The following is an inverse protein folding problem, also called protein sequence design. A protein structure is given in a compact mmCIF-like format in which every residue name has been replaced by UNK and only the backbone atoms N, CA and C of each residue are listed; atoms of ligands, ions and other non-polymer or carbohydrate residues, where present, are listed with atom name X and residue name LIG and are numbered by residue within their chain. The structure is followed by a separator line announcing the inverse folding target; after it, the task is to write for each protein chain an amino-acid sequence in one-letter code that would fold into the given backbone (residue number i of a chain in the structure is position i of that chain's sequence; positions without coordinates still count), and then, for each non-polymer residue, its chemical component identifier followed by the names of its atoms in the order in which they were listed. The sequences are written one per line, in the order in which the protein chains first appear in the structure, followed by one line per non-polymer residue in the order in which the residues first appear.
data_IF_050172145697
#
_entry.id   IF_050172145697
#
_cell.length_a   1.000
_cell.length_b   1.000
_cell.length_c   1.000
_cell.angle_alpha   90.00
_cell.angle_beta   90.00
_cell.angle_gamma   90.00
#
_symmetry.space_group_name_H-M   'P 1'
#
loop_
_entity.id
_entity.type
_entity.pdbx_description
1 polymer ?
#
# COMPACT_ATOMS: atom_id res chain seq x y z
N UNK A 1 20.60 15.27 -14.45
CA UNK A 1 20.05 14.66 -13.33
C UNK A 1 19.45 13.21 -14.19
N UNK A 2 19.69 12.24 -13.35
CA UNK A 2 19.74 10.69 -14.24
C UNK A 2 18.43 10.71 -14.15
N UNK A 3 18.01 10.19 -15.12
CA UNK A 3 16.79 10.03 -15.79
C UNK A 3 16.19 8.58 -15.49
N UNK A 4 15.15 7.45 -15.08
CA UNK A 4 14.74 5.96 -15.42
C UNK A 4 15.12 5.72 -16.38
N UNK A 5 14.73 6.36 -17.62
CA UNK A 5 15.07 5.74 -19.02
C UNK A 5 16.51 5.73 -19.11
N UNK A 6 17.36 6.17 -18.67
CA UNK A 6 18.91 6.45 -18.37
C UNK A 6 19.31 4.75 -17.90
N UNK A 7 18.69 4.99 -16.35
CA UNK A 7 18.80 3.57 -15.63
C UNK A 7 18.57 2.16 -16.28
N UNK A 8 17.60 2.21 -16.62
CA UNK A 8 16.49 1.36 -17.64
C UNK A 8 17.54 0.74 -18.25
N UNK A 9 18.24 1.65 -19.50
CA UNK A 9 18.84 1.34 -20.61
C UNK A 9 20.13 0.46 -20.05
N UNK A 10 20.91 1.76 -18.90
CA UNK A 10 21.85 1.08 -18.86
C UNK A 10 21.88 -0.60 -17.73
N UNK A 11 20.87 -0.77 -17.12
CA UNK A 11 20.51 -2.02 -16.53
C UNK A 11 20.45 -3.06 -17.41
N UNK A 12 19.48 -2.57 -18.65
CA UNK A 12 19.11 -4.04 -19.54
C UNK A 12 20.55 -4.16 -19.94
N UNK A 13 21.48 -3.35 -20.79
CA UNK A 13 23.00 -3.43 -21.45
C UNK A 13 23.61 -4.12 -20.34
N UNK A 14 23.58 -3.74 -19.15
CA UNK A 14 24.30 -4.74 -18.53
C UNK A 14 24.02 -6.27 -17.63
N UNK A 15 23.19 -6.36 -17.58
CA UNK A 15 22.28 -7.37 -17.72
C UNK A 15 21.90 -8.57 -18.89
N UNK A 16 21.84 -7.98 -19.95
CA UNK A 16 21.54 -8.64 -21.17
C UNK A 16 23.12 -9.22 -21.39
N UNK A 17 24.16 -8.31 -21.31
CA UNK A 17 25.89 -8.84 -20.83
C UNK A 17 26.02 -10.40 -19.68
N UNK A 18 25.13 -9.98 -19.02
CA UNK A 18 25.77 -10.70 -17.36
C UNK A 18 25.11 -12.08 -17.72
N UNK A 19 25.32 -13.39 -17.89
CA UNK A 19 24.77 -14.38 -18.12
C UNK A 19 24.45 -14.89 -16.62
N UNK A 20 24.41 -14.58 -15.52
CA UNK A 20 23.84 -14.50 -14.23
C UNK A 20 22.83 -14.30 -14.26
N UNK A 21 22.23 -12.78 -14.84
CA UNK A 21 20.80 -12.64 -15.05
C UNK A 21 20.32 -13.41 -15.74
N UNK A 22 19.08 -13.82 -15.53
CA UNK A 22 18.28 -14.75 -16.83
C UNK A 22 16.95 -13.75 -17.54
N UNK A 23 16.33 -13.54 -16.52
CA UNK A 23 15.45 -12.59 -16.34
C UNK A 23 14.71 -11.11 -16.00
N UNK A 24 14.69 -9.93 -16.76
CA UNK A 24 14.22 -8.85 -15.58
C UNK A 24 12.87 -8.45 -16.15
N UNK A 25 12.02 -7.72 -15.53
CA UNK A 25 11.22 -6.57 -15.89
C UNK A 25 10.66 -5.48 -15.42
N UNK A 26 10.16 -4.15 -16.20
CA UNK A 26 9.35 -3.25 -14.77
C UNK A 26 8.14 -3.69 -14.66
N UNK A 27 7.40 -2.85 -13.37
CA UNK A 27 6.53 -3.55 -12.59
C UNK A 27 6.03 -2.02 -12.16
N UNK A 28 4.57 -1.52 -11.36
CA UNK A 28 4.36 -0.29 -11.30
C UNK A 28 4.19 1.11 -11.93
N UNK A 29 4.15 1.92 -11.64
CA UNK A 29 4.24 3.33 -11.82
C UNK A 29 4.56 3.26 -13.82
N UNK A 30 6.05 2.98 -14.21
CA UNK A 30 6.55 3.16 -15.54
C UNK A 30 6.58 1.82 -16.35
N UNK A 31 5.87 0.77 -15.99
CA UNK A 31 4.91 -0.14 -16.48
C UNK A 31 3.47 -0.18 -16.96
N UNK A 32 2.53 0.04 -15.84
CA UNK A 32 1.36 0.28 -16.31
C UNK A 32 1.09 1.24 -17.43
N UNK A 33 -0.44 1.06 -17.85
CA UNK A 33 -1.21 1.89 -19.03
C UNK A 33 -1.99 2.86 -18.73
N UNK A 34 -2.76 2.80 -17.60
CA UNK A 34 -3.12 3.99 -16.29
C UNK A 34 -2.31 4.35 -15.47
N UNK A 35 -3.17 5.73 -15.05
CA UNK A 35 -2.20 6.93 -14.14
C UNK A 35 -0.34 6.84 -14.81
N UNK A 36 0.14 7.17 -15.95
CA UNK A 36 1.15 7.36 -16.31
C UNK A 36 2.34 7.63 -15.36
N UNK A 37 3.47 7.19 -15.52
CA UNK A 37 4.47 7.42 -14.12
C UNK A 37 4.94 9.26 -14.75
N UNK A 38 4.73 10.01 -13.80
CA UNK A 38 5.53 11.43 -13.73
C UNK A 38 6.92 11.77 -13.56
N UNK A 39 7.99 12.71 -13.94
CA UNK A 39 9.00 12.51 -13.65
C UNK A 39 9.51 12.27 -12.51
N UNK A 40 8.78 12.47 -11.36
CA UNK A 40 8.78 11.92 -10.33
C UNK A 40 8.89 10.36 -9.42
N UNK A 41 8.47 9.65 -10.55
CA UNK A 41 8.05 8.10 -10.10
C UNK A 41 9.47 7.62 -10.66
N UNK A 42 9.39 6.66 -9.09
CA UNK A 42 10.63 5.55 -8.84
C UNK A 42 10.38 4.45 -9.78
N UNK A 43 11.27 3.70 -10.43
CA UNK A 43 11.19 3.01 -11.03
C UNK A 43 11.41 1.01 -10.41
N UNK A 44 10.58 0.52 -10.56
CA UNK A 44 10.40 -0.84 -9.93
C UNK A 44 10.87 -2.23 -10.92
N UNK A 45 12.10 -2.49 -10.65
CA UNK A 45 12.75 -3.92 -10.99
C UNK A 45 12.36 -5.12 -10.64
N UNK A 46 11.83 -5.80 -11.33
CA UNK A 46 11.76 -7.23 -10.79
C UNK A 46 13.41 -8.26 -11.73
N UNK A 47 13.92 -9.05 -10.90
CA UNK A 47 15.60 -9.06 -11.34
C UNK A 47 15.54 -11.18 -11.09
N UNK A 48 15.45 -12.06 -11.97
CA UNK A 48 15.78 -13.51 -11.65
C UNK A 48 17.61 -13.71 -11.85
N UNK A 49 18.11 -13.96 -11.37
CA UNK A 49 19.43 -14.17 -10.99
C UNK A 49 19.99 -15.59 -10.73
N UNK A 50 20.84 -16.59 -11.22
CA UNK A 50 21.34 -17.75 -10.62
C UNK A 50 22.07 -17.29 -9.21
N UNK A 51 22.46 -16.13 -9.23
CA UNK A 51 23.05 -15.92 -7.43
C UNK A 51 22.05 -14.30 -7.02
N UNK A 52 21.00 -14.77 -6.66
CA UNK A 52 20.18 -13.51 -6.16
C UNK A 52 20.64 -12.84 -5.40
N UNK A 53 20.99 -13.60 -3.75
CA UNK A 53 21.47 -13.28 -2.89
C UNK A 53 22.86 -12.11 -3.22
N UNK A 54 23.63 -12.91 -4.01
CA UNK A 54 24.74 -12.30 -4.11
C UNK A 54 24.31 -10.43 -4.99
N UNK A 55 23.81 -10.05 -4.95
CA UNK A 55 22.63 -9.07 -5.59
C UNK A 55 22.19 -7.99 -4.35
N UNK A 56 21.46 -9.13 -3.61
CA UNK A 56 20.55 -8.06 -2.78
C UNK A 56 22.13 -7.67 -1.44
N UNK A 57 22.83 -8.76 -1.12
CA UNK A 57 24.09 -7.95 -0.56
C UNK A 57 24.90 -7.55 -1.16
N UNK A 58 25.25 -6.96 -2.65
CA UNK A 58 26.48 -6.53 -2.82
C UNK A 58 25.85 -5.04 -3.34
N UNK A 59 26.52 -3.57 -3.52
CA UNK A 59 26.04 -2.68 -4.12
C UNK A 59 27.24 -2.35 -5.79
N UNK A 60 28.13 -2.89 -5.43
CA UNK A 60 28.88 -2.24 -6.74
C UNK A 60 28.64 -2.15 -8.09
N UNK A 61 27.63 -3.66 -8.33
CA UNK A 61 27.08 -3.57 -9.59
C UNK A 61 25.73 -2.61 -9.81
N UNK A 62 25.31 -1.80 -9.10
CA UNK A 62 24.39 -1.09 -9.32
C UNK A 62 25.14 0.68 -9.06
N UNK A 63 26.39 0.82 -8.45
CA UNK A 63 26.93 1.76 -8.85
C UNK A 63 27.67 2.02 -10.32
N UNK A 64 27.30 0.54 -11.07
CA UNK A 64 27.73 0.97 -12.53
C UNK A 64 26.90 1.92 -13.56
N UNK A 65 25.87 2.29 -13.06
CA UNK A 65 24.67 2.79 -13.84
C UNK A 65 24.57 3.81 -13.43
N UNK A 66 24.88 4.76 -12.59
CA UNK A 66 24.83 5.80 -11.89
C UNK A 66 25.64 6.29 -10.70
N UNK A 67 25.75 7.72 -10.27
CA UNK A 67 26.30 8.09 -9.01
C UNK A 67 25.20 7.70 -7.90
N UNK A 68 25.99 7.05 -7.10
CA UNK A 68 24.90 6.37 -5.78
C UNK A 68 24.79 7.16 -5.10
N UNK A 69 23.93 7.72 -4.48
CA UNK A 69 23.72 8.47 -3.10
C UNK A 69 23.49 7.33 -1.91
N UNK A 70 22.33 6.26 -1.98
CA UNK A 70 22.23 5.73 -0.73
C UNK A 70 21.63 4.54 -1.61
N UNK A 71 21.33 3.10 -0.59
CA UNK A 71 21.63 1.70 -1.22
C UNK A 71 21.04 0.98 0.09
N UNK A 72 19.76 0.75 0.65
CA UNK A 72 19.21 -0.36 1.35
C UNK A 72 19.00 -1.61 1.37
N UNK A 73 19.36 -2.28 2.33
CA UNK A 73 19.09 -3.63 1.82
C UNK A 73 17.45 -3.98 2.37
N UNK A 74 16.49 -3.99 1.83
CA UNK A 74 14.85 -4.40 2.46
C UNK A 74 14.31 -5.95 2.21
N UNK A 75 13.36 -5.95 2.35
CA UNK A 75 12.14 -6.71 2.29
C UNK A 75 10.51 -6.12 1.19
N UNK A 76 10.53 -6.63 0.59
CA UNK A 76 8.70 -6.41 -0.08
C UNK A 76 7.89 -6.66 1.05
N UNK A 77 7.08 -6.48 1.14
CA UNK A 77 5.47 -6.57 2.01
C UNK A 77 5.26 -8.32 1.88
N UNK A 78 5.43 -8.59 0.80
CA UNK A 78 5.74 -10.24 0.36
C UNK A 78 6.72 -10.88 0.86
N UNK A 79 8.00 -10.41 1.26
CA UNK A 79 9.27 -10.98 2.03
C UNK A 79 10.36 -11.27 1.01
N UNK A 80 10.24 -10.75 0.00
CA UNK A 80 11.33 -11.15 -1.27
C UNK A 80 12.27 -9.79 -1.09
N UNK A 81 13.72 -10.45 -0.85
CA UNK A 81 14.28 -9.68 -0.75
C UNK A 81 14.37 -8.86 -2.24
N UNK A 82 14.97 -7.16 -1.38
CA UNK A 82 14.91 -6.01 -2.22
C UNK A 82 16.00 -5.38 -1.94
N UNK A 83 16.24 -4.01 -2.76
CA UNK A 83 17.30 -3.07 -2.53
C UNK A 83 16.71 -1.73 -2.82
N UNK A 84 16.21 -0.96 -2.33
CA UNK A 84 15.94 0.40 -2.15
C UNK A 84 17.20 1.31 -2.48
N UNK A 85 16.84 1.76 -3.64
CA UNK A 85 18.05 2.52 -4.10
C UNK A 85 17.86 4.19 -4.58
N UNK A 86 18.47 5.20 -3.95
CA UNK A 86 18.34 6.62 -4.60
C UNK A 86 19.98 6.96 -5.21
N UNK A 87 19.48 7.40 -6.25
CA UNK A 87 20.65 7.89 -7.23
C UNK A 87 20.34 8.95 -7.16
N UNK A 88 21.80 10.00 -7.58
CA UNK A 88 22.34 11.38 -7.72
C UNK A 88 21.16 11.92 -8.63
N UNK A 89 20.61 13.20 -8.07
CA UNK A 89 19.60 13.21 -8.32
C UNK A 89 17.64 13.17 -7.79
N UNK A 90 17.73 12.04 -7.18
CA UNK A 90 16.54 12.00 -6.68
C UNK A 90 15.99 11.08 -6.98
N UNK A 91 16.35 9.87 -7.86
CA UNK A 91 15.69 9.31 -8.94
C UNK A 91 15.66 7.77 -7.44
N UNK A 92 14.69 7.28 -7.47
CA UNK A 92 14.77 6.39 -6.36
C UNK A 92 14.35 4.67 -7.78
N UNK A 93 15.05 3.46 -7.63
CA UNK A 93 14.62 2.58 -8.16
C UNK A 93 14.97 1.54 -6.98
N UNK A 94 13.67 0.73 -7.01
CA UNK A 94 13.30 -0.95 -6.16
C UNK A 94 14.16 -1.93 -7.02
N UNK A 95 14.77 -2.49 -6.92
CA UNK A 95 15.24 -3.89 -7.24
C UNK A 95 14.95 -4.70 -6.69
N UNK A 96 14.12 -5.72 -7.18
CA UNK A 96 13.63 -7.04 -6.00
C UNK A 96 13.98 -8.09 -6.74
N UNK A 97 14.83 -9.39 -6.06
CA UNK A 97 15.68 -10.39 -6.27
C UNK A 97 14.92 -11.55 -6.22
N UNK A 98 14.84 -12.79 -7.05
CA UNK A 98 14.09 -13.57 -7.27
C UNK A 98 15.22 -14.71 -7.73
N UNK A 99 15.51 -16.06 -7.16
CA UNK A 99 16.30 -17.14 -8.09
C UNK A 99 15.84 -17.77 -9.27
N UNK A 100 16.79 -17.40 -10.13
CA UNK A 100 16.33 -18.41 -11.25
C UNK A 100 15.12 -19.20 -11.54
N UNK A 101 15.50 -19.74 -10.61
CA UNK A 101 14.73 -21.41 -10.19
C UNK A 101 13.24 -21.14 -10.11
N UNK A 102 12.95 -19.78 -9.82
CA UNK A 102 11.73 -19.49 -9.75
C UNK A 102 11.29 -19.43 -11.53
N UNK A 103 11.82 -18.92 -12.24
CA UNK A 103 11.20 -18.78 -13.82
C UNK A 103 10.61 -20.19 -14.46
N UNK A 104 10.76 -21.31 -13.78
CA UNK A 104 10.52 -22.77 -14.00
C UNK A 104 8.80 -22.87 -13.39
N UNK A 105 8.48 -22.06 -12.70
CA UNK A 105 7.60 -22.14 -12.26
C UNK A 105 6.72 -21.06 -12.25
N UNK A 106 7.35 -19.98 -12.92
CA UNK A 106 6.52 -18.57 -13.37
C UNK A 106 4.72 -19.43 -14.19
N UNK A 107 4.85 -19.98 -15.34
CA UNK A 107 3.49 -20.36 -15.98
C UNK A 107 2.62 -21.17 -14.77
N UNK A 108 2.84 -21.67 -14.26
CA UNK A 108 2.13 -22.65 -13.18
C UNK A 108 1.58 -21.51 -12.48
N UNK A 109 2.31 -19.94 -11.47
CA UNK A 109 1.97 -18.79 -10.85
C UNK A 109 0.97 -17.94 -11.48
N UNK A 110 1.24 -17.59 -13.03
CA UNK A 110 0.39 -17.26 -13.68
C UNK A 110 -1.12 -17.37 -13.74
N UNK A 111 -0.73 -18.84 -14.37
CA UNK A 111 -1.97 -19.80 -13.99
C UNK A 111 -3.56 -19.96 -13.07
N UNK A 112 -2.25 -20.03 -11.72
CA UNK A 112 -3.56 -20.52 -10.37
C UNK A 112 -3.76 -19.44 -9.49
N UNK A 113 -3.51 -18.24 -9.92
CA UNK A 113 -3.90 -17.83 -8.11
C UNK A 113 -4.07 -16.11 -8.99
N UNK A 114 -5.00 -14.96 -8.19
CA UNK A 114 -4.73 -13.87 -7.96
C UNK A 114 -3.16 -13.12 -8.48
N UNK A 115 -3.03 -12.32 -9.39
CA UNK A 115 -1.70 -11.91 -9.44
C UNK A 115 -1.63 -10.53 -8.82
N UNK A 116 -0.59 -10.14 -8.80
CA UNK A 116 -0.32 -8.65 -7.61
C UNK A 116 -0.86 -7.79 -8.67
N UNK A 117 -1.72 -7.15 -8.06
CA UNK A 117 -1.70 -5.37 -8.74
C UNK A 117 -0.87 -4.78 -10.05
N UNK A 118 0.07 -4.50 -9.40
CA UNK A 118 1.97 -4.46 -10.23
C UNK A 118 1.72 -5.02 -11.56
N UNK A 119 1.65 -6.35 -11.42
CA UNK A 119 1.60 -6.77 -12.86
C UNK A 119 0.41 -7.16 -13.59
N UNK A 120 -0.71 -7.06 -12.83
CA UNK A 120 -1.89 -7.16 -13.49
C UNK A 120 -1.90 -5.83 -14.24
N UNK A 121 -1.49 -4.30 -13.94
CA UNK A 121 -1.63 -3.35 -14.35
C UNK A 121 -0.50 -3.17 -15.61
N UNK A 122 0.53 -3.68 -15.56
CA UNK A 122 1.48 -3.97 -16.64
C UNK A 122 2.62 -4.08 -16.35
N UNK A 123 3.42 -4.88 -17.45
CA UNK A 123 4.75 -5.05 -17.15
C UNK A 123 5.82 -4.74 -18.22
N UNK A 124 6.65 -4.43 -18.49
CA UNK A 124 7.73 -4.20 -19.32
C UNK A 124 9.24 -4.90 -19.18
N UNK A 125 9.21 -6.12 -19.99
CA UNK A 125 10.25 -6.97 -20.27
C UNK A 125 11.28 -5.93 -20.72
N UNK A 126 12.31 -6.08 -19.52
CA UNK A 126 14.00 -5.99 -20.28
C UNK A 126 15.11 -7.02 -20.52
N UNK A 127 14.86 -8.41 -19.67
CA UNK A 127 15.34 -9.39 -20.38
C UNK A 127 14.68 -10.37 -20.42
N UNK A 128 15.02 -11.66 -21.18
CA UNK A 128 14.28 -12.83 -21.26
C UNK A 128 14.93 -13.68 -21.79
N UNK A 129 15.88 -14.73 -21.10
CA UNK A 129 17.04 -15.38 -22.04
C UNK A 129 16.61 -16.68 -22.18
N UNK A 130 15.64 -17.24 -21.58
CA UNK A 130 14.33 -18.22 -20.97
C UNK A 130 13.60 -18.12 -22.05
N UNK A 131 12.72 -16.96 -22.62
CA UNK A 131 11.51 -16.64 -23.23
C UNK A 131 10.26 -16.63 -22.40
N UNK A 132 10.56 -17.17 -21.34
CA UNK A 132 9.30 -17.20 -20.26
C UNK A 132 8.48 -16.03 -20.27
N UNK A 133 8.72 -15.16 -19.82
CA UNK A 133 7.97 -13.31 -19.58
C UNK A 133 6.95 -13.36 -21.12
N UNK A 134 7.59 -13.59 -21.85
CA UNK A 134 6.45 -13.85 -23.16
C UNK A 134 5.15 -14.05 -22.85
N UNK A 135 4.87 -14.72 -21.27
CA UNK A 135 3.29 -14.89 -21.16
C UNK A 135 3.22 -14.04 -19.65
N UNK A 136 4.12 -13.42 -19.50
CA UNK A 136 3.28 -12.29 -19.16
C UNK A 136 1.66 -11.74 -19.51
N UNK A 137 0.75 -11.65 -18.13
CA UNK A 137 -0.35 -11.19 -19.23
C UNK A 137 -0.21 -9.85 -19.51
N UNK A 138 -1.18 -9.49 -20.73
CA UNK A 138 -1.30 -8.08 -21.26
C UNK A 138 -1.55 -7.19 -19.99
N UNK A 139 -1.44 -5.78 -20.19
CA UNK A 139 -1.89 -4.66 -19.25
C UNK A 139 -3.54 -4.72 -18.93
N UNK A 140 -4.01 -5.14 -17.61
CA UNK A 140 -5.10 -4.82 -17.57
C UNK A 140 -5.64 -4.40 -16.14
N UNK A 141 -7.01 -4.31 -15.65
CA UNK A 141 -7.81 -3.97 -14.71
C UNK A 141 -7.68 -5.21 -13.50
N UNK A 142 -6.73 -4.60 -11.96
CA UNK A 142 -6.82 -6.07 -11.04
C UNK A 142 -8.20 -6.48 -10.83
N UNK A 143 -8.19 -7.56 -9.88
CA UNK A 143 -9.56 -7.92 -9.24
C UNK A 143 -10.08 -7.04 -8.36
N UNK A 144 -11.32 -6.43 -7.86
CA UNK A 144 -11.67 -5.75 -6.83
C UNK A 144 -11.70 -6.84 -5.55
N UNK A 145 -10.88 -5.62 -4.45
CA UNK A 145 -10.73 -5.84 -3.35
C UNK A 145 -11.75 -7.65 -2.80
N UNK A 146 -11.39 -8.37 -2.29
CA UNK A 146 -12.87 -8.91 -1.90
C UNK A 146 -13.42 -8.42 -0.62
N UNK A 147 -14.78 -8.72 -0.51
CA UNK A 147 -15.61 -7.93 0.34
C UNK A 147 -14.90 -8.62 2.40
N UNK A 148 -15.33 -8.32 3.24
CA UNK A 148 -14.84 -8.66 4.11
C UNK A 148 -15.98 -9.84 5.01
N UNK A 149 -15.91 -11.33 5.24
CA UNK A 149 -16.50 -12.08 5.94
C UNK A 149 -16.90 -11.34 7.47
N UNK A 150 -17.59 -12.00 8.01
CA UNK A 150 -17.96 -11.32 9.48
C UNK A 150 -16.98 -11.41 10.63
N UNK A 151 -15.96 -12.54 10.46
CA UNK A 151 -15.10 -12.22 11.38
C UNK A 151 -13.65 -11.29 10.86
N UNK A 152 -13.78 -10.86 9.74
CA UNK A 152 -12.48 -10.40 8.97
C UNK A 152 -13.45 -8.74 9.54
N UNK A 153 -14.31 -8.29 9.00
CA UNK A 153 -15.08 -6.98 9.47
C UNK A 153 -15.32 -6.90 11.18
N UNK A 154 -15.55 -7.69 11.83
CA UNK A 154 -15.83 -7.80 12.92
C UNK A 154 -14.25 -7.13 13.64
N UNK A 155 -13.07 -7.78 13.30
CA UNK A 155 -12.13 -7.62 13.81
C UNK A 155 -11.67 -6.60 13.56
N UNK A 156 -11.90 -5.61 12.39
CA UNK A 156 -11.77 -4.19 12.11
C UNK A 156 -12.28 -3.66 12.83
N UNK A 157 -13.68 -3.86 13.00
CA UNK A 157 -14.75 -3.14 14.09
C UNK A 157 -13.55 -2.90 15.72
N UNK A 158 -13.56 -3.93 16.09
CA UNK A 158 -12.96 -4.03 17.58
C UNK A 158 -11.90 -3.10 17.39
N UNK A 159 -10.57 -4.02 16.25
CA UNK A 159 -9.70 -2.85 16.42
C UNK A 159 -9.48 -1.36 16.71
N UNK A 160 -9.82 -0.62 15.75
CA UNK A 160 -10.61 1.00 15.24
C UNK A 160 -11.77 0.90 16.46
N UNK A 161 -11.94 0.59 17.46
CA UNK A 161 -13.02 1.13 18.51
C UNK A 161 -11.60 1.00 19.98
N UNK A 162 -10.92 -0.15 19.50
CA UNK A 162 -9.72 -0.08 20.31
C UNK A 162 -8.68 0.68 20.64
N UNK A 163 -8.31 0.91 19.66
CA UNK A 163 -7.22 2.30 19.28
C UNK A 163 -7.78 3.55 19.31
N UNK A 164 -9.49 4.15 19.06
CA UNK A 164 -10.04 4.82 20.00
C UNK A 164 -9.77 5.37 21.04
N UNK A 165 -10.06 4.10 22.00
CA UNK A 165 -10.05 4.50 23.52
C UNK A 165 -8.72 4.90 23.87
N UNK A 166 -7.46 4.11 22.72
CA UNK A 166 -6.17 4.40 23.49
C UNK A 166 -5.98 5.50 23.01
N UNK A 167 -6.60 6.40 22.09
CA UNK A 167 -6.05 7.71 21.43
C UNK A 167 -6.34 8.74 22.51
N UNK A 168 -7.67 8.73 22.96
CA UNK A 168 -8.27 9.55 23.62
C UNK A 168 -7.68 9.90 25.04
N UNK A 169 -7.43 8.71 25.36
CA UNK A 169 -6.24 8.71 26.97
C UNK A 169 -5.02 9.37 26.64
N UNK A 170 -3.84 9.23 25.27
CA UNK A 170 -2.90 10.08 24.86
C UNK A 170 -3.74 11.64 24.75
N UNK A 171 -4.43 11.93 24.43
CA UNK A 171 -5.01 13.43 24.01
C UNK A 171 -5.38 14.11 25.68
N UNK A 172 -5.86 13.35 26.53
CA UNK A 172 -5.85 13.32 27.64
C UNK A 172 -4.99 13.83 28.63
N UNK A 173 -3.86 13.32 28.36
CA UNK A 173 -2.45 13.27 29.33
C UNK A 173 -2.11 14.69 28.17
N UNK A 174 -2.37 15.19 27.14
CA UNK A 174 -1.39 16.23 26.91
C UNK A 174 -0.31 14.85 25.76
N UNK A 175 -0.09 13.92 25.44
CA UNK A 175 0.58 13.19 25.00
C UNK A 175 0.39 13.31 23.34
N UNK A 176 0.66 13.85 22.90
CA UNK A 176 0.19 14.17 21.73
C UNK A 176 1.31 13.64 20.82
N UNK A 177 2.73 12.81 20.67
CA UNK A 177 3.24 12.35 19.93
C UNK A 177 2.65 10.25 20.11
N UNK A 178 2.36 10.13 21.32
CA UNK A 178 1.74 8.94 21.14
C UNK A 178 -0.02 9.02 20.51
N UNK A 179 -0.03 9.95 20.53
CA UNK A 179 -1.80 10.07 19.91
C UNK A 179 -1.70 10.25 18.34
N UNK A 180 -0.44 10.60 17.95
CA UNK A 180 -0.23 10.75 16.30
C UNK A 180 -0.10 9.51 16.16
N UNK A 181 0.83 8.52 16.58
CA UNK A 181 1.24 6.92 16.16
C UNK A 181 -0.53 6.25 16.55
N UNK A 182 -1.00 6.31 17.61
CA UNK A 182 -2.23 5.55 17.67
C UNK A 182 -3.19 6.41 16.59
N UNK A 183 -3.05 7.74 16.19
CA UNK A 183 -4.43 7.94 14.74
C UNK A 183 -3.89 7.91 13.75
N UNK A 184 -2.26 7.26 13.49
CA UNK A 184 -1.90 6.72 12.37
C UNK A 184 -3.07 5.28 11.86
N UNK A 185 -2.70 4.47 13.16
CA UNK A 185 -3.61 3.03 12.71
C UNK A 185 -4.68 3.06 12.98
N UNK A 186 -5.47 4.22 13.29
CA UNK A 186 -6.82 4.29 12.82
C UNK A 186 -7.23 4.71 11.71
N UNK A 187 -6.01 5.75 10.89
CA UNK A 187 -6.46 6.14 9.59
C UNK A 187 -5.83 4.93 8.70
N UNK A 188 -5.33 3.76 9.30
CA UNK A 188 -5.13 2.83 8.17
C UNK A 188 -6.53 1.94 7.77
N UNK A 189 -7.26 1.69 9.38
CA UNK A 189 -8.21 1.07 9.18
C UNK A 189 -9.27 1.70 8.31
N UNK A 190 -9.72 3.04 8.60
CA UNK A 190 -10.31 4.09 8.29
C UNK A 190 -10.24 4.04 6.71
N UNK A 191 -8.91 3.66 6.12
CA UNK A 191 -9.10 3.68 4.70
C UNK A 191 -9.34 2.55 4.14
N UNK A 192 -8.89 1.14 4.78
CA UNK A 192 -9.77 -0.36 4.54
C UNK A 192 -11.44 0.18 4.70
N UNK A 193 -11.47 0.31 5.19
CA UNK A 193 -12.97 0.94 5.37
C UNK A 193 -13.95 1.90 4.35
N UNK A 194 -12.92 2.83 3.83
CA UNK A 194 -13.34 3.12 2.50
C UNK A 194 -13.30 2.44 1.51
N UNK A 195 -12.35 1.64 1.30
CA UNK A 195 -12.71 0.75 0.14
C UNK A 195 -13.74 -0.20 0.47
N UNK A 196 -13.59 -0.80 1.31
CA UNK A 196 -14.60 -1.92 1.63
C UNK A 196 -16.29 -1.19 1.61
N UNK A 197 -16.29 0.00 1.91
CA UNK A 197 -17.64 1.34 1.34
C UNK A 197 -17.50 1.45 -0.26
N UNK A 198 -16.34 1.37 -1.02
CA UNK A 198 -16.62 1.95 -2.05
C UNK A 198 -16.98 0.51 -2.99
N UNK A 199 -16.39 -0.52 -2.70
CA UNK A 199 -16.58 -1.74 -3.28
C UNK A 199 -17.86 -2.50 -2.96
N UNK A 200 -18.49 -2.08 -2.12
CA UNK A 200 -19.91 -2.79 -1.42
C UNK A 200 -20.85 -2.25 -1.73
N UNK A 201 -21.16 -0.72 -2.11
CA UNK A 201 -21.94 -0.11 -2.85
C UNK A 201 -21.91 0.04 -4.19
N UNK A 202 -20.32 -0.26 -5.22
CA UNK A 202 -20.71 -0.67 -6.34
C UNK A 202 -21.27 -1.81 -7.23
N UNK A 203 -21.48 -2.71 -6.28
CA UNK A 203 -21.46 -4.07 -6.62
C UNK A 203 -20.61 -5.23 -6.78
N UNK A 204 -19.37 -4.55 -6.31
CA UNK A 204 -18.32 -5.23 -6.36
C UNK A 204 -16.76 -4.76 -7.82
N UNK A 205 -17.45 -3.83 -8.04
CA UNK A 205 -16.77 -3.24 -9.46
C UNK A 205 -16.29 -1.96 -8.89
N UNK A 206 -15.02 -2.12 -8.27
CA UNK A 206 -14.19 -1.02 -7.70
C UNK A 206 -12.89 -1.61 -7.99
N UNK A 207 -12.19 -0.40 -7.82
CA UNK A 207 -10.67 -0.03 -8.46
C UNK A 207 -10.16 0.48 -7.50
N UNK A 208 -9.07 0.01 -5.85
CA UNK A 208 -8.84 0.72 -5.17
C UNK A 208 -7.15 0.81 -5.12
N UNK A 209 -6.56 1.59 -5.15
CA UNK A 209 -5.60 1.54 -5.24
C UNK A 209 -4.74 1.26 -3.76
N UNK A 210 -3.27 0.36 -3.85
CA UNK A 210 -2.61 0.33 -2.50
C UNK A 210 -1.94 1.83 -2.11
N UNK A 211 -2.34 1.63 -0.65
CA UNK A 211 -2.41 3.18 0.31
C UNK A 211 -3.20 4.10 -0.06
N UNK A 212 -4.25 4.21 -0.88
CA UNK A 212 -5.18 5.44 -0.70
C UNK A 212 -4.61 6.16 -1.92
N UNK A 213 -3.99 5.52 -3.04
CA UNK A 213 -3.35 6.21 -4.28
C UNK A 213 -4.48 6.61 -4.78
N UNK A 214 -4.58 7.73 -5.34
CA UNK A 214 -6.30 8.00 -6.27
C UNK A 214 -7.25 7.78 -5.36
N UNK A 215 -7.12 8.16 -4.16
CA UNK A 215 -8.47 7.88 -3.05
C UNK A 215 -9.45 8.55 -3.48
N UNK A 216 -9.08 10.00 -4.23
CA UNK A 216 -10.40 11.27 -4.55
C UNK A 216 -11.23 10.97 -5.98
N UNK A 217 -10.70 9.77 -6.29
CA UNK A 217 -11.41 8.78 -7.60
C UNK A 217 -11.67 7.96 -7.86
N UNK A 218 -11.71 7.16 -6.46
CA UNK A 218 -12.46 5.57 -6.38
C UNK A 218 -13.05 5.77 -5.04
N UNK A 219 -13.09 6.84 -4.09
CA UNK A 219 -13.75 6.83 -2.85
C UNK A 219 -15.18 7.51 -3.73
N UNK A 220 -16.47 7.01 -2.81
CA UNK A 220 -18.13 7.43 -3.04
C UNK A 220 -17.98 8.66 -2.75
N UNK A 221 -18.68 9.40 -3.94
CA UNK A 221 -18.86 10.63 -3.54
C UNK A 221 -19.33 10.95 -1.83
N UNK A 222 -18.98 12.41 -1.23
CA UNK A 222 -18.76 13.22 -0.04
C UNK A 222 -17.44 12.22 0.50
N UNK A 223 -17.01 11.08 0.66
CA UNK A 223 -16.75 10.49 1.35
C UNK A 223 -14.64 10.87 1.44
N UNK A 224 -14.06 11.57 0.29
CA UNK A 224 -12.90 12.15 0.18
C UNK A 224 -12.72 13.24 0.96
N UNK A 225 -14.26 14.28 0.55
CA UNK A 225 -14.49 15.55 1.48
C UNK A 225 -14.10 15.32 3.04
N UNK A 226 -14.75 14.11 3.43
CA UNK A 226 -15.25 13.99 4.86
C UNK A 226 -13.33 13.23 5.08
N UNK A 227 -12.71 12.98 4.44
CA UNK A 227 -11.65 12.15 4.73
C UNK A 227 -10.46 13.89 5.05
N UNK A 228 -10.50 15.18 4.63
CA UNK A 228 -9.76 15.81 4.48
C UNK A 228 -10.00 16.50 6.29
N UNK A 229 -11.06 16.02 7.25
CA UNK A 229 -11.02 16.61 8.40
C UNK A 229 -10.37 15.68 9.23
N UNK A 230 -10.11 14.30 9.01
CA UNK A 230 -9.53 12.86 9.86
C UNK A 230 -8.10 13.31 10.50
N UNK A 231 -7.22 14.44 9.54
CA UNK A 231 -6.02 14.73 10.05
C UNK A 231 -5.81 16.03 11.25
N UNK A 232 -5.18 15.68 12.08
CA UNK A 232 -4.74 16.59 13.00
C UNK A 232 -3.35 17.80 13.17
N UNK A 233 -3.59 18.70 13.30
CA UNK A 233 -2.39 19.56 14.10
C UNK A 233 -1.56 18.55 15.25
N UNK A 234 -0.37 18.55 15.68
CA UNK A 234 0.60 18.27 17.36
C UNK A 234 -0.83 19.90 18.26
N UNK A 235 -1.79 19.54 18.55
CA UNK A 235 -2.46 20.16 19.57
C UNK A 235 -3.82 19.63 19.82
N UNK A 236 -3.77 20.16 21.15
CA UNK A 236 -5.08 18.76 21.86
C UNK A 236 -6.24 18.80 21.19
N UNK A 237 -6.89 20.28 20.83
CA UNK A 237 -8.08 20.62 20.53
C UNK A 237 -8.23 20.07 19.12
N UNK A 238 -7.52 19.97 18.18
CA UNK A 238 -6.96 19.69 16.59
C UNK A 238 -7.28 18.59 16.67
N UNK A 239 -6.69 17.52 17.70
CA UNK A 239 -6.71 16.08 17.73
C UNK A 239 -7.88 15.65 18.48
N UNK A 240 -8.66 16.60 19.51
CA UNK A 240 -10.19 16.16 19.49
C UNK A 240 -11.00 15.85 18.61
N UNK A 241 -10.55 17.48 17.69
CA UNK A 241 -11.71 17.73 16.41
C UNK A 241 -11.70 16.07 15.52
N UNK A 242 -10.48 16.45 14.87
CA UNK A 242 -9.98 15.26 14.09
C UNK A 242 -10.73 13.63 14.58
N UNK A 243 -10.28 13.35 15.69
CA UNK A 243 -10.59 12.07 16.59
C UNK A 243 -12.30 12.05 16.63
N UNK A 244 -13.27 12.68 16.53
CA UNK A 244 -14.62 13.52 16.05
C UNK A 244 -14.82 12.71 14.52
N UNK A 245 -14.39 13.59 14.01
CA UNK A 245 -14.92 13.51 13.00
C UNK A 245 -13.80 12.38 12.18
N UNK A 246 -12.98 10.98 12.46
CA UNK A 246 -12.86 10.13 12.32
C UNK A 246 -13.74 8.99 12.52
N UNK A 247 -14.12 9.15 14.19
CA UNK A 247 -14.89 8.40 14.69
C UNK A 247 -16.46 8.10 13.97
N UNK A 248 -17.22 9.55 13.74
CA UNK A 248 -18.21 9.60 13.00
C UNK A 248 -18.19 8.96 11.63
N UNK A 249 -17.10 9.09 11.01
CA UNK A 249 -17.19 8.83 9.47
C UNK A 249 -16.68 7.03 8.89
N UNK A 250 -15.90 6.67 10.19
CA UNK A 250 -15.88 5.10 10.13
C UNK A 250 -17.35 4.75 10.53
N UNK A 251 -17.88 4.91 11.26
CA UNK A 251 -19.09 4.52 12.04
C UNK A 251 -20.18 4.65 11.19
N UNK A 252 -20.26 5.52 10.25
CA UNK A 252 -21.01 5.94 9.23
C UNK A 252 -21.22 4.77 8.13
N UNK A 253 -19.70 4.89 7.47
CA UNK A 253 -19.54 3.73 6.37
C UNK A 253 -19.44 2.59 7.05
N UNK A 254 -18.86 1.80 8.01
CA UNK A 254 -19.08 0.71 8.74
C UNK A 254 -20.39 0.02 8.62
N UNK A 255 -21.23 1.02 9.18
CA UNK A 255 -23.04 0.77 9.39
C UNK A 255 -23.66 0.71 7.63
N UNK A 256 -23.30 1.71 6.60
CA UNK A 256 -23.07 1.35 5.49
C UNK A 256 -22.74 0.06 4.59
N UNK A 257 -21.85 -0.34 4.82
CA UNK A 257 -21.17 -1.65 4.20
C UNK A 257 -21.88 -2.87 4.74
N UNK A 258 -21.83 -3.03 6.41
CA UNK A 258 -22.59 -3.40 7.20
C UNK A 258 -24.51 -4.35 6.51
N UNK A 259 -24.39 -3.14 6.35
CA UNK A 259 -26.38 -3.21 5.50
C UNK A 259 -26.28 -3.56 4.37
N UNK A 260 -25.13 -3.03 3.63
CA UNK A 260 -24.75 -3.68 2.50
C UNK A 260 -24.81 -5.32 1.44
N UNK A 261 -23.67 -5.38 2.57
CA UNK A 261 -23.17 -7.12 3.02
C UNK A 261 -23.67 -7.96 4.08
N UNK A 262 -25.09 -7.55 4.35
CA UNK A 262 -25.65 -7.90 5.44
C UNK A 262 -25.01 -8.94 6.83
N UNK A 263 -23.77 -8.03 7.05
CA UNK A 263 -23.11 -8.16 7.99
C UNK A 263 -23.74 -7.66 9.52
N UNK A 264 -23.29 -8.50 10.74
CA UNK A 264 -24.30 -7.37 12.28
C UNK A 264 -23.23 -6.31 12.24
N UNK A 265 -23.81 -5.55 12.86
CA UNK A 265 -23.10 -4.30 13.41
C UNK A 265 -23.59 -3.74 14.98
N UNK A 266 -22.17 -3.48 15.84
CA UNK A 266 -22.06 -3.41 17.47
C UNK A 266 -22.59 -2.23 17.91
N UNK A 267 -23.85 -2.15 17.57
CA UNK A 267 -24.33 -0.91 17.85
C UNK A 267 -24.62 0.00 18.91
N UNK A 268 -24.71 -1.08 20.37
CA UNK A 268 -24.52 -0.91 21.46
C UNK A 268 -23.26 -1.01 22.14
N UNK A 269 -22.08 -1.27 21.87
CA UNK A 269 -21.17 -1.47 21.93
C UNK A 269 -20.24 -0.14 21.12
N UNK A 270 -20.44 0.55 19.89
CA UNK A 270 -20.34 1.64 19.76
C UNK A 270 -20.67 3.00 20.13
N UNK A 271 -22.25 2.79 20.53
CA UNK A 271 -22.56 3.84 21.53
C UNK A 271 -21.43 3.81 22.92
N UNK A 272 -21.33 2.72 23.84
CA UNK A 272 -20.62 3.07 24.81
C UNK A 272 -19.41 2.63 24.56
N UNK A 273 -18.49 2.86 24.05
CA UNK A 273 -17.57 3.75 23.36
C UNK A 273 -17.38 4.52 23.08
N UNK A 274 -17.72 5.13 22.04
CA UNK A 274 -17.92 6.85 21.96
C UNK A 274 -18.43 7.40 23.21
N UNK A 275 -19.40 6.97 23.74
CA UNK A 275 -19.56 7.84 25.12
C UNK A 275 -18.15 7.81 26.21
N UNK A 276 -17.18 6.63 26.05
CA UNK A 276 -16.65 6.58 26.85
C UNK A 276 -15.03 7.32 26.10
N UNK A 277 -14.99 7.44 25.12
CA UNK A 277 -14.12 8.56 24.52
C UNK A 277 -14.26 9.75 24.70
N UNK A 278 -15.83 10.69 24.16
CA UNK A 278 -15.93 11.61 24.76
C UNK A 278 -15.56 12.23 25.93
N UNK A 279 -16.08 10.99 27.12
CA UNK A 279 -15.83 11.37 28.76
C UNK A 279 -14.48 11.50 28.41
N UNK A 280 -13.94 10.93 28.55
CA UNK A 280 -12.44 10.69 28.29
C UNK A 280 -11.48 11.72 28.16
N UNK A 281 -11.97 12.68 26.58
CA UNK A 281 -11.37 13.94 25.98
C UNK A 281 -11.83 15.26 26.54
N UNK A 282 -12.80 14.96 27.25
CA UNK A 282 -13.54 16.45 28.09
C UNK A 282 -12.81 16.28 29.56
N UNK A 283 -12.29 15.51 30.21
CA UNK A 283 -11.60 15.70 31.02
C UNK A 283 -12.88 15.22 32.32
N UNK A 284 -13.93 14.30 32.17
CA UNK A 284 -15.31 14.58 32.67
C UNK A 284 -14.69 12.97 33.81
N UNK A 285 -13.97 12.71 34.73
CA UNK A 285 -13.36 12.07 35.86
C UNK A 285 -15.34 11.05 35.94
N UNK A 286 -14.88 9.55 36.36
CA UNK A 286 -16.13 9.25 36.81
C UNK A 286 -16.25 9.57 37.98
N UNK A 287 -17.83 10.26 38.19
CA UNK A 287 -18.26 10.34 39.57
C UNK A 287 -18.51 9.30 40.25
#
# INVERSE_FOLDING_TARGET
MVTAEEIESAYTAWAQANDDVRAAFVVGSRARVDHPADAWADLDIIMFARDADRYHETIDWIRAFAPLWIALAGRTAGGDPERLVLFAGGLQVDFVFHPDTHLAGLPQFLATGPLPDDIVRGTRVLVDKEGVLAQLPPPGRPSAPQPPDSATFRQALEGFWFAAVYAAKQLRRGELWPFQNASSGMTGGLLQMVAWHACALSGGDCDTWHGGKFVAEWAREGVYADLQGVFSRLEVEDGRRAMRVRMALYSRLAREVAAELDLSYPTELEQQITATVERIMDGKDKA
#
